data_IF_639865933796
#
_entry.id   IF_639865933796
#
_cell.length_a   1.000
_cell.length_b   1.000
_cell.length_c   1.000
_cell.angle_alpha   90.00
_cell.angle_beta   90.00
_cell.angle_gamma   90.00
#
_symmetry.space_group_name_H-M   'P 1'
#
loop_
_entity.id
_entity.type
_entity.pdbx_description
1 polymer ?
#
# COMPACT_ATOMS: atom_id res chain seq x y z
N UNK A 1 3.43 -17.98 -9.78
CA UNK A 1 2.51 -18.91 -9.71
C UNK A 1 1.50 -19.52 -10.08
N UNK A 2 0.97 -20.73 -10.39
CA UNK A 2 0.45 -21.53 -11.69
C UNK A 2 -0.97 -21.07 -11.24
N UNK A 3 -1.96 -20.43 -11.49
CA UNK A 3 -3.98 -20.62 -11.52
C UNK A 3 -4.16 -22.21 -12.03
N UNK A 4 -4.90 -22.95 -11.08
CA UNK A 4 -5.71 -24.01 -11.64
C UNK A 4 -6.94 -24.27 -11.61
N UNK A 5 -7.58 -24.23 -12.82
CA UNK A 5 -8.98 -23.82 -12.74
C UNK A 5 -9.90 -24.24 -11.61
N UNK A 6 -10.58 -23.58 -11.03
CA UNK A 6 -11.67 -24.18 -9.95
C UNK A 6 -10.75 -24.01 -8.45
N UNK A 7 -9.99 -22.97 -8.54
CA UNK A 7 -9.16 -23.17 -6.95
C UNK A 7 -9.12 -21.69 -6.98
N UNK A 8 -9.78 -21.31 -5.52
CA UNK A 8 -9.80 -19.78 -5.28
C UNK A 8 -8.55 -19.29 -5.13
N UNK A 9 -8.34 -17.61 -5.83
CA UNK A 9 -6.97 -16.92 -5.41
C UNK A 9 -7.15 -15.74 -4.86
N UNK A 10 -6.20 -15.25 -4.16
CA UNK A 10 -6.00 -14.27 -3.36
C UNK A 10 -4.75 -13.18 -3.10
N UNK A 11 -4.57 -11.83 -3.28
CA UNK A 11 -3.22 -11.58 -2.60
C UNK A 11 -2.40 -12.25 -1.73
N UNK A 12 -1.28 -12.78 -1.89
CA UNK A 12 -0.26 -13.83 -0.61
C UNK A 12 0.94 -12.93 -1.20
N UNK A 13 1.06 -11.53 -1.24
CA UNK A 13 2.20 -10.71 -1.25
C UNK A 13 3.42 -11.10 -1.96
N UNK A 14 2.86 -11.77 -3.32
CA UNK A 14 3.74 -11.91 -4.07
C UNK A 14 4.73 -13.09 -3.34
N UNK A 15 4.46 -14.20 -2.35
CA UNK A 15 5.41 -15.20 -1.54
C UNK A 15 6.37 -15.87 -2.55
N UNK A 16 6.20 -15.32 -3.75
CA UNK A 16 7.50 -15.83 -4.82
C UNK A 16 8.56 -15.50 -5.01
N UNK A 17 8.23 -14.04 -5.13
CA UNK A 17 9.07 -12.63 -4.94
C UNK A 17 9.97 -13.00 -3.51
N UNK A 18 8.80 -12.88 -2.57
CA UNK A 18 9.50 -13.02 -0.99
C UNK A 18 10.78 -14.15 -1.14
N UNK A 19 10.18 -15.15 -1.46
CA UNK A 19 11.50 -16.37 -1.22
C UNK A 19 12.98 -16.00 -1.61
N UNK A 20 12.57 -15.60 -2.70
CA UNK A 20 13.87 -14.65 -3.63
C UNK A 20 14.50 -13.53 -2.64
N UNK A 21 13.92 -12.58 -1.65
CA UNK A 21 14.32 -11.63 -1.29
C UNK A 21 13.77 -10.42 -2.08
N UNK A 22 13.00 -10.78 -3.11
CA UNK A 22 12.43 -9.35 -3.61
C UNK A 22 11.56 -8.87 -3.17
N UNK A 23 11.51 -7.72 -3.61
CA UNK A 23 10.07 -6.94 -3.32
C UNK A 23 8.77 -7.49 -4.27
N UNK A 24 7.35 -7.30 -3.35
CA UNK A 24 6.09 -7.75 -3.93
C UNK A 24 5.97 -7.03 -5.40
N UNK A 25 5.74 -7.88 -6.29
CA UNK A 25 5.42 -7.41 -7.79
C UNK A 25 4.00 -6.14 -7.67
N UNK A 26 3.01 -5.84 -7.08
CA UNK A 26 2.43 -4.30 -6.83
C UNK A 26 3.34 -3.34 -6.40
N UNK A 27 4.40 -3.51 -5.51
CA UNK A 27 5.17 -2.59 -4.99
C UNK A 27 6.38 -2.38 -5.51
N UNK A 28 7.16 -2.79 -6.34
CA UNK A 28 7.95 -3.03 -7.11
C UNK A 28 7.59 -2.12 -8.91
N UNK A 29 6.61 -2.54 -9.29
CA UNK A 29 5.61 -1.95 -10.31
C UNK A 29 5.43 -0.76 -10.39
N UNK A 30 4.83 -0.27 -9.62
CA UNK A 30 4.76 0.96 -8.77
C UNK A 30 5.41 2.20 -9.82
N UNK A 31 5.45 2.85 -10.13
CA UNK A 31 5.85 4.24 -11.06
C UNK A 31 5.69 5.58 -10.20
N UNK A 32 5.15 5.22 -9.13
CA UNK A 32 4.03 6.54 -8.29
C UNK A 32 4.91 6.77 -6.92
N UNK A 33 5.34 5.57 -6.80
CA UNK A 33 6.14 5.33 -4.93
C UNK A 33 5.15 5.51 -3.93
N UNK A 34 3.68 4.89 -4.14
CA UNK A 34 2.88 5.14 -3.37
C UNK A 34 2.69 3.63 -2.39
N UNK A 35 3.22 2.53 -2.96
CA UNK A 35 3.35 1.45 -1.94
C UNK A 35 4.78 1.25 -1.15
N UNK A 36 4.66 0.96 -0.25
CA UNK A 36 5.65 0.24 0.89
C UNK A 36 5.36 -0.85 1.39
N UNK A 37 6.50 -1.57 1.92
CA UNK A 37 6.06 -3.23 1.68
C UNK A 37 7.44 -3.52 2.57
N UNK A 38 7.31 -4.13 4.07
CA UNK A 38 8.49 -4.59 4.98
C UNK A 38 7.81 -5.35 5.81
N UNK A 39 8.38 -5.43 7.18
CA UNK A 39 8.06 -6.33 8.33
C UNK A 39 7.76 -5.80 9.46
N UNK A 40 6.61 -6.09 9.65
CA UNK A 40 5.84 -5.44 11.19
C UNK A 40 6.44 -4.92 12.53
N UNK A 41 7.64 -6.35 12.50
CA UNK A 41 7.42 -6.29 13.86
C UNK A 41 9.01 -6.12 13.55
N UNK A 42 10.02 -5.90 12.56
CA UNK A 42 11.15 -4.83 12.55
C UNK A 42 10.97 -3.84 12.28
N UNK A 43 9.61 -3.04 12.66
CA UNK A 43 9.09 -1.56 11.80
C UNK A 43 9.80 -1.01 10.84
N UNK A 44 9.57 -1.85 9.85
CA UNK A 44 11.02 -1.41 8.38
C UNK A 44 9.90 -1.84 7.75
N UNK A 45 9.43 -0.77 6.91
CA UNK A 45 9.02 -0.89 5.51
C UNK A 45 10.02 -0.09 4.53
N UNK A 46 9.54 -0.64 3.20
CA UNK A 46 10.84 -0.15 1.87
C UNK A 46 9.90 0.33 0.63
N UNK A 47 9.40 1.61 0.86
CA UNK A 47 9.23 2.00 -0.74
C UNK A 47 9.69 1.29 -1.98
N UNK A 48 8.55 1.01 -2.77
CA UNK A 48 8.64 0.31 -4.22
C UNK A 48 9.45 0.81 -5.08
N UNK A 49 9.67 1.98 -5.17
CA UNK A 49 9.88 3.02 -6.65
C UNK A 49 11.43 3.89 -5.77
N UNK A 50 11.64 4.51 -4.97
CA UNK A 50 12.60 5.14 -4.18
C UNK A 50 13.71 3.55 -3.95
N UNK A 51 13.24 2.45 -3.40
CA UNK A 51 13.89 2.13 -2.31
C UNK A 51 14.59 1.80 -0.94
N UNK A 52 14.00 3.33 -0.11
CA UNK A 52 14.00 4.06 0.72
C UNK A 52 12.97 2.64 1.68
N UNK A 53 14.04 2.67 2.78
CA UNK A 53 13.27 2.15 4.53
C UNK A 53 13.06 2.91 5.09
N UNK A 54 12.08 3.11 5.82
CA UNK A 54 11.35 4.13 6.65
C UNK A 54 10.72 3.02 7.80
N UNK A 55 10.66 3.78 9.19
CA UNK A 55 10.04 3.37 9.82
C UNK A 55 8.34 3.31 9.90
N UNK A 56 7.99 1.94 10.25
CA UNK A 56 6.27 2.07 10.13
C UNK A 56 5.62 2.88 10.91
N UNK A 57 5.94 2.57 11.91
CA UNK A 57 5.60 3.23 13.39
C UNK A 57 5.45 5.01 12.43
N UNK A 58 6.60 5.46 12.92
CA UNK A 58 6.98 6.87 12.11
C UNK A 58 6.08 7.16 10.97
N UNK A 59 6.06 6.68 10.27
CA UNK A 59 4.99 6.80 8.91
C UNK A 59 3.93 6.57 9.12
N UNK A 60 3.12 6.00 9.39
CA UNK A 60 1.94 5.73 10.10
C UNK A 60 1.37 7.13 11.25
N UNK A 61 2.33 7.40 12.15
CA UNK A 61 1.98 8.50 13.00
C UNK A 61 2.10 9.76 12.31
N UNK A 62 3.18 10.13 11.18
CA UNK A 62 3.01 10.91 10.62
C UNK A 62 2.40 11.65 9.78
N UNK A 63 1.39 10.53 8.68
CA UNK A 63 0.71 10.32 7.85
C UNK A 63 -0.98 10.06 8.39
N UNK A 64 -1.43 10.10 9.58
CA UNK A 64 -2.65 9.28 10.60
C UNK A 64 -2.90 8.17 9.58
N UNK A 65 -1.99 7.31 9.74
CA UNK A 65 -2.47 5.84 8.71
C UNK A 65 -3.60 5.12 9.48
N UNK A 66 -4.47 4.60 8.92
CA UNK A 66 -5.46 3.55 9.34
C UNK A 66 -5.66 2.50 8.62
N UNK A 67 -6.59 1.47 9.63
CA UNK A 67 -6.76 0.05 9.20
C UNK A 67 -8.16 0.28 8.62
N UNK A 68 -8.73 -0.44 7.43
CA UNK A 68 -9.51 -0.15 6.68
C UNK A 68 -10.80 -1.13 7.93
N UNK A 69 -11.85 -1.14 8.27
CA UNK A 69 -12.53 -1.41 8.80
C UNK A 69 -12.34 -2.54 9.88
N UNK A 70 -11.31 -1.62 10.92
CA UNK A 70 -11.02 -2.23 12.16
C UNK A 70 -12.02 -2.68 13.15
N UNK A 71 -13.56 -2.19 12.95
CA UNK A 71 -14.11 -2.55 13.78
C UNK A 71 -14.55 -4.32 13.71
N UNK A 72 -14.45 -4.38 12.92
CA UNK A 72 -15.12 -6.35 12.33
C UNK A 72 -13.76 -7.20 13.22
N UNK A 73 -13.17 -6.81 13.98
CA UNK A 73 -11.79 -7.53 14.34
C UNK A 73 -11.00 -8.15 14.11
N UNK A 74 -10.85 -8.25 12.54
CA UNK A 74 -9.60 -9.47 11.34
C UNK A 74 -8.56 -8.55 11.70
N UNK A 75 -8.35 -8.05 12.28
CA UNK A 75 -6.89 -7.25 12.24
C UNK A 75 -5.69 -7.16 11.08
N UNK A 76 -6.57 -6.72 10.00
CA UNK A 76 -5.49 -6.49 8.78
C UNK A 76 -4.66 -6.25 8.53
N UNK A 77 -3.33 -6.87 8.33
CA UNK A 77 -1.80 -6.41 8.18
C UNK A 77 -1.82 -5.07 6.88
N UNK A 78 -2.66 -4.72 7.00
CA UNK A 78 -2.62 -3.47 5.17
C UNK A 78 -2.88 -2.61 5.83
N UNK A 79 -2.10 -0.87 5.81
CA UNK A 79 -2.02 0.36 6.39
C UNK A 79 -2.61 1.05 5.19
N UNK A 80 -3.44 2.16 5.59
CA UNK A 80 -3.84 3.02 4.39
C UNK A 80 -3.45 4.17 5.21
N UNK A 81 -2.84 5.16 4.11
CA UNK A 81 -2.40 6.38 4.41
C UNK A 81 -3.80 7.41 3.41
N UNK A 82 -4.40 8.23 4.22
CA UNK A 82 -5.51 9.47 3.71
C UNK A 82 -4.45 10.19 2.97
N UNK A 83 -5.41 10.74 2.12
CA UNK A 83 -4.92 12.04 0.96
C UNK A 83 -4.42 13.21 1.94
N UNK A 84 -3.44 13.68 1.35
CA UNK A 84 -2.32 15.18 2.23
C UNK A 84 -3.10 15.46 0.96
N UNK A 85 -3.56 16.91 1.86
CA UNK A 85 -3.65 18.11 0.34
C UNK A 85 -4.65 17.62 -0.91
N UNK A 86 -5.65 17.35 -0.33
CA UNK A 86 -7.16 17.07 -1.45
C UNK A 86 -6.84 18.92 -2.15
N UNK A 87 -6.37 19.36 -2.99
CA UNK A 87 -6.73 20.34 -3.72
C UNK A 87 -7.96 19.90 -3.64
N UNK A 88 -9.24 20.89 -3.48
CA UNK A 88 -10.27 21.05 -4.15
C UNK A 88 -9.84 21.39 -5.82
N UNK A 89 -10.44 20.49 -6.63
CA UNK A 89 -10.27 20.85 -8.24
C UNK A 89 -11.12 22.55 -8.34
N UNK A 90 -10.81 23.33 -8.81
CA UNK A 90 -12.43 24.27 -8.66
C UNK A 90 -13.23 23.67 -9.58
N UNK A 91 -14.38 23.66 -9.23
CA UNK A 91 -15.39 23.44 -10.37
C UNK A 91 -15.46 24.75 -11.28
N UNK A 92 -15.68 24.07 -12.34
CA UNK A 92 -15.40 25.14 -13.30
C UNK A 92 -16.54 25.17 -14.05
N UNK A 93 -17.34 26.59 -13.38
CA UNK A 93 -18.83 27.38 -13.18
C UNK A 93 -18.51 27.79 -14.87
N UNK A 94 -18.54 26.78 -15.99
CA UNK A 94 -18.57 27.60 -17.17
C UNK A 94 -20.24 28.14 -17.88
N UNK A 95 -20.75 28.92 -16.55
CA UNK A 95 -21.84 29.55 -17.08
C UNK A 95 -21.29 30.86 -18.36
N UNK A 96 -21.14 30.48 -19.32
CA UNK A 96 -21.31 31.08 -20.83
C UNK A 96 -21.60 30.15 -21.89
N UNK A 97 -22.34 30.28 -22.10
CA UNK A 97 -23.43 30.40 -23.71
C UNK A 97 -24.29 30.07 -23.69
#
# INVERSE_FOLDING_TARGET
MYHRKGTVTKCTFSADCLREGKLPYCVSACPNGVYYFGNVYEDAVTNGTTGETVSLSALLGKNAGYRLMEDLGTAPSVYYLPPKDRALMPENNNNNI
#
